data_IF_658076809529
#
_entry.id   IF_658076809529
#
_cell.length_a   1.000
_cell.length_b   1.000
_cell.length_c   1.000
_cell.angle_alpha   90.00
_cell.angle_beta   90.00
_cell.angle_gamma   90.00
#
_symmetry.space_group_name_H-M   'P 1'
#
loop_
_entity.id
_entity.type
_entity.pdbx_description
1 polymer ?
#
# COMPACT_ATOMS: atom_id res chain seq x y z
N UNK A 1 -7.25 -16.99 14.06
CA UNK A 1 -6.09 -16.24 13.31
C UNK A 1 -6.13 -14.90 13.51
N UNK A 2 -5.02 -14.68 13.96
CA UNK A 2 -5.34 -12.45 14.84
C UNK A 2 -5.60 -11.93 13.38
N UNK A 3 -6.26 -11.43 13.40
CA UNK A 3 -6.84 -10.27 12.15
C UNK A 3 -6.14 -9.39 13.35
N UNK A 4 -4.70 -8.86 12.90
CA UNK A 4 -4.12 -7.93 13.41
C UNK A 4 -4.59 -6.45 12.63
N UNK A 5 -5.52 -5.84 13.05
CA UNK A 5 -5.76 -4.59 12.55
C UNK A 5 -4.41 -3.26 12.78
N UNK A 6 -3.44 -3.68 12.17
CA UNK A 6 -2.38 -2.78 12.25
C UNK A 6 -2.92 -1.53 11.08
N UNK A 7 -2.75 -0.28 11.42
CA UNK A 7 -2.84 0.79 10.60
C UNK A 7 -1.05 1.10 10.05
N UNK A 8 -1.86 1.88 8.80
CA UNK A 8 -0.58 2.05 8.30
C UNK A 8 0.76 2.76 8.48
N UNK A 9 0.14 3.60 9.27
CA UNK A 9 1.10 4.38 9.97
C UNK A 9 2.58 3.04 10.89
N UNK A 10 1.94 2.34 12.00
CA UNK A 10 2.53 1.31 12.17
C UNK A 10 3.50 0.22 11.46
N UNK A 11 2.74 -0.03 10.33
CA UNK A 11 3.68 -0.53 9.32
C UNK A 11 4.98 -0.13 8.89
N UNK A 12 4.66 1.42 8.36
CA UNK A 12 5.67 2.14 8.08
C UNK A 12 6.97 2.70 8.95
N UNK A 13 6.41 2.38 10.12
CA UNK A 13 7.57 2.30 11.60
C UNK A 13 8.27 1.12 11.53
N UNK A 14 7.55 -0.02 11.33
CA UNK A 14 7.82 -1.37 11.21
C UNK A 14 8.91 -1.29 10.39
N UNK A 15 8.69 -1.44 8.77
CA UNK A 15 9.77 -1.04 8.00
C UNK A 15 10.50 -0.54 8.47
N UNK A 16 10.52 1.32 8.74
CA UNK A 16 12.04 1.89 9.26
C UNK A 16 12.67 0.91 10.28
N UNK A 17 11.83 0.46 11.02
CA UNK A 17 12.42 -0.56 12.41
C UNK A 17 13.32 -1.98 11.94
N UNK A 18 13.33 -1.88 10.62
CA UNK A 18 13.51 -3.08 10.04
C UNK A 18 12.78 -4.64 10.57
N UNK A 19 11.57 -4.30 10.87
CA UNK A 19 10.56 -5.82 11.20
C UNK A 19 10.05 -6.19 9.98
N UNK A 20 9.97 -4.95 9.28
CA UNK A 20 9.21 -5.61 7.54
C UNK A 20 9.93 -5.24 6.59
N UNK A 21 9.56 -6.61 5.87
CA UNK A 21 10.57 -6.53 4.63
C UNK A 21 9.35 -6.58 3.52
N UNK A 22 10.23 -5.68 2.38
CA UNK A 22 9.35 -5.57 1.48
C UNK A 22 9.58 -6.34 0.12
N UNK A 23 8.83 -7.33 -0.47
CA UNK A 23 8.85 -8.82 -1.26
C UNK A 23 8.42 -8.69 -2.69
N UNK A 24 8.88 -8.39 -3.66
CA UNK A 24 8.49 -8.82 -5.04
C UNK A 24 8.16 -9.74 -5.43
N UNK A 25 7.00 -9.75 -5.78
CA UNK A 25 5.55 -10.77 -5.55
C UNK A 25 5.93 -10.96 -7.71
N UNK A 26 6.01 -12.06 -8.06
CA UNK A 26 5.97 -12.35 -9.34
C UNK A 26 4.61 -13.34 -9.27
N UNK A 27 3.98 -12.85 -9.67
CA UNK A 27 2.42 -12.85 -9.56
C UNK A 27 1.84 -13.26 -11.08
N UNK A 28 -0.10 -13.76 -11.12
CA UNK A 28 -0.52 -13.86 -12.70
C UNK A 28 -0.95 -12.45 -12.49
N UNK A 29 -0.90 -11.14 -11.73
CA UNK A 29 -1.37 -9.64 -11.82
C UNK A 29 -0.35 -9.12 -12.20
N UNK A 30 -0.62 -7.89 -13.26
CA UNK A 30 0.91 -6.84 -13.63
C UNK A 30 0.52 -5.97 -12.58
N UNK A 31 -0.40 -5.96 -12.14
CA UNK A 31 -0.35 -5.41 -10.52
C UNK A 31 1.19 -5.28 -9.75
N UNK A 32 1.41 -6.64 -9.79
CA UNK A 32 2.83 -6.32 -8.66
C UNK A 32 3.80 -6.01 -9.36
N UNK A 33 4.05 -5.79 -10.52
CA UNK A 33 4.77 -5.25 -11.78
C UNK A 33 5.30 -3.86 -10.50
N UNK A 34 4.35 -3.06 -10.32
CA UNK A 34 4.92 -2.05 -9.71
C UNK A 34 4.69 -2.08 -7.99
N UNK A 35 4.19 -2.85 -7.69
CA UNK A 35 4.14 -3.37 -6.06
C UNK A 35 4.76 -4.08 -5.15
N UNK A 36 5.04 -3.88 -3.89
CA UNK A 36 6.01 -5.03 -3.29
C UNK A 36 5.02 -5.33 -2.41
N UNK A 37 4.84 -6.55 -2.41
CA UNK A 37 4.21 -7.14 -0.77
C UNK A 37 5.06 -6.87 0.30
N UNK A 38 4.59 -6.74 1.72
CA UNK A 38 4.80 -6.25 2.90
C UNK A 38 4.77 -7.33 3.93
N UNK A 39 5.83 -7.93 3.90
CA UNK A 39 6.11 -9.37 4.76
C UNK A 39 6.80 -9.18 5.69
N UNK A 40 6.57 -9.96 7.18
CA UNK A 40 7.29 -10.07 8.20
C UNK A 40 8.72 -10.81 8.36
N UNK A 41 9.61 -11.36 8.90
CA UNK A 41 10.63 -11.59 8.96
C UNK A 41 10.24 -12.97 9.19
N UNK A 42 9.33 -13.29 9.19
CA UNK A 42 8.75 -15.40 9.25
C UNK A 42 8.03 -14.91 7.54
N UNK A 43 8.62 -14.45 7.04
CA UNK A 43 8.41 -14.43 5.65
C UNK A 43 6.85 -14.31 4.81
N UNK A 44 5.92 -13.85 6.25
CA UNK A 44 4.48 -14.12 6.42
C UNK A 44 3.92 -13.03 5.98
N UNK A 45 2.69 -12.71 4.69
CA UNK A 45 2.45 -11.75 4.05
C UNK A 45 1.32 -10.81 5.04
N UNK A 46 1.94 -10.15 5.64
CA UNK A 46 0.98 -9.12 6.66
C UNK A 46 -0.11 -8.43 6.05
N UNK A 47 -0.17 -8.71 5.03
CA UNK A 47 -1.73 -8.48 4.44
C UNK A 47 -1.65 -6.46 3.89
N UNK A 48 -0.17 -6.28 3.94
CA UNK A 48 -0.10 -4.80 3.28
C UNK A 48 1.06 -5.07 2.21
N UNK A 49 0.46 -3.81 0.66
CA UNK A 49 1.31 -3.84 -0.24
C UNK A 49 1.63 -2.30 -0.29
N UNK A 50 2.71 -1.87 -0.97
CA UNK A 50 3.70 -0.42 -1.32
C UNK A 50 4.04 -0.50 -2.75
N UNK A 51 3.31 0.54 -3.30
CA UNK A 51 3.46 1.19 -4.71
C UNK A 51 5.09 1.37 -4.86
N UNK A 52 5.48 1.01 -5.58
CA UNK A 52 7.29 1.10 -5.63
C UNK A 52 7.47 2.67 -6.21
N UNK A 53 6.45 3.61 -6.61
CA UNK A 53 6.15 4.61 -7.64
C UNK A 53 6.29 5.51 -6.83
N UNK A 54 4.92 5.56 -5.73
CA UNK A 54 4.59 6.65 -4.92
C UNK A 54 4.86 6.46 -2.89
N UNK A 55 5.80 5.15 -3.32
CA UNK A 55 5.59 4.18 -1.45
C UNK A 55 4.93 4.24 -0.87
N UNK A 56 3.61 4.43 -1.08
CA UNK A 56 2.25 4.15 -0.27
C UNK A 56 1.58 3.06 -0.29
N UNK A 57 1.54 2.76 1.11
CA UNK A 57 0.63 1.38 1.64
C UNK A 57 -0.47 1.42 1.34
N UNK A 58 -0.62 0.29 0.78
CA UNK A 58 -2.30 -0.39 0.92
C UNK A 58 -2.52 -1.50 1.38
N UNK A 59 -3.71 -1.67 2.52
CA UNK A 59 -3.86 -2.93 2.77
C UNK A 59 -4.48 -3.60 1.77
N UNK A 60 -4.52 -4.73 1.73
CA UNK A 60 -4.86 -5.98 1.01
C UNK A 60 -4.78 -7.06 1.38
N UNK A 61 -6.42 -7.86 1.34
CA UNK A 61 -6.25 -9.01 1.64
C UNK A 61 -6.92 -10.35 0.44
N UNK A 62 -6.24 -11.29 0.46
CA UNK A 62 -6.31 -12.48 -0.58
C UNK A 62 -7.87 -12.44 -0.99
N UNK A 63 -9.02 -12.44 0.07
CA UNK A 63 -10.04 -12.78 0.06
C UNK A 63 -10.83 -11.57 -0.56
N UNK A 64 -10.28 -10.47 -0.90
CA UNK A 64 -11.09 -9.02 -1.40
C UNK A 64 -10.38 -9.09 -2.81
N UNK A 65 -9.41 -9.51 -3.10
CA UNK A 65 -8.22 -9.80 -4.39
C UNK A 65 -7.57 -8.29 -4.12
N UNK A 66 -6.83 -8.29 -5.33
CA UNK A 66 -6.01 -7.02 -5.92
C UNK A 66 -7.01 -5.94 -6.26
N UNK A 67 -7.79 -5.68 -6.23
CA UNK A 67 -8.61 -4.83 -6.86
C UNK A 67 -8.50 -3.43 -6.75
N UNK A 68 -8.47 -3.05 -5.49
CA UNK A 68 -7.79 -1.94 -4.50
C UNK A 68 -6.63 -1.50 -5.47
N UNK A 69 -5.36 -2.42 -5.44
CA UNK A 69 -4.12 -2.38 -5.57
C UNK A 69 -3.96 -1.74 -7.63
N UNK A 70 -5.13 -2.28 -8.35
CA UNK A 70 -5.38 -2.14 -9.66
C UNK A 70 -5.86 -0.65 -9.84
N UNK A 71 -6.85 -0.09 -9.05
CA UNK A 71 -7.58 0.74 -9.04
C UNK A 71 -6.98 1.94 -8.48
N UNK A 72 -5.39 1.59 -7.52
CA UNK A 72 -4.68 2.96 -7.03
C UNK A 72 -3.76 3.40 -8.43
N UNK A 73 -3.85 4.37 -8.78
CA UNK A 73 -2.71 5.01 -9.60
C UNK A 73 -2.11 6.37 -8.71
N UNK A 74 -0.57 6.16 -9.19
CA UNK A 74 0.29 6.59 -8.72
C UNK A 74 -0.05 7.67 -8.90
N UNK A 75 0.58 9.13 -7.85
CA UNK A 75 0.61 10.49 -8.00
C UNK A 75 1.55 11.25 -8.88
N UNK A 76 2.58 10.08 -9.17
CA UNK A 76 3.83 10.25 -9.91
C UNK A 76 3.81 10.02 -11.27
N UNK A 77 2.49 9.69 -11.66
CA UNK A 77 2.14 9.17 -13.28
C UNK A 77 1.97 10.75 -13.51
N UNK A 78 2.71 11.66 -14.20
CA UNK A 78 3.27 12.61 -14.96
C UNK A 78 2.20 12.41 -16.11
N UNK A 79 1.55 11.37 -16.71
CA UNK A 79 0.82 11.05 -17.62
C UNK A 79 -0.74 11.25 -17.99
N UNK A 80 -1.35 11.69 -16.89
CA UNK A 80 -2.96 12.08 -16.73
C UNK A 80 -3.36 13.58 -17.33
N UNK A 81 -4.01 13.63 -17.78
CA UNK A 81 -4.90 14.73 -18.28
C UNK A 81 -5.70 14.98 -17.27
N UNK A 82 -5.88 16.10 -16.48
CA UNK A 82 -6.62 16.59 -15.47
C UNK A 82 -8.07 17.06 -15.28
N UNK A 83 -8.71 15.65 -15.77
CA UNK A 83 -10.18 16.09 -15.81
C UNK A 83 -10.67 16.20 -14.55
N UNK A 84 -11.29 17.22 -14.34
CA UNK A 84 -11.40 18.53 -13.59
C UNK A 84 -13.42 17.27 -13.03
N UNK A 85 -13.10 16.60 -12.44
CA UNK A 85 -14.43 15.89 -11.89
C UNK A 85 -14.20 15.63 -10.45
N UNK A 86 -14.10 15.95 -9.35
CA UNK A 86 -15.37 15.94 -7.93
C UNK A 86 -15.74 14.56 -7.72
N UNK A 87 -14.38 14.35 -7.01
CA UNK A 87 -15.11 12.39 -6.19
C UNK A 87 -13.79 12.83 -4.48
N UNK A 88 -14.41 13.81 -3.99
CA UNK A 88 -13.70 12.99 -2.29
C UNK A 88 -12.80 13.42 -1.84
N UNK A 89 -12.39 15.09 -2.02
CA UNK A 89 -11.14 15.18 -0.54
C UNK A 89 -11.05 14.15 0.13
N UNK A 90 -10.64 12.89 0.82
CA UNK A 90 -10.69 12.98 1.78
C UNK A 90 -9.07 13.44 2.06
N UNK A 91 -9.19 14.13 2.91
CA UNK A 91 -7.52 15.17 3.72
C UNK A 91 -7.38 14.19 4.97
N UNK A 92 -6.42 13.32 5.03
CA UNK A 92 -5.63 12.95 6.04
C UNK A 92 -5.24 13.86 6.06
N UNK A 93 -5.31 14.80 6.84
CA UNK A 93 -4.37 16.03 7.37
C UNK A 93 -3.55 15.05 8.39
N UNK A 94 -2.41 14.92 8.58
CA UNK A 94 -1.14 14.82 9.44
C UNK A 94 -1.71 16.28 10.57
N UNK A 95 -1.88 16.23 11.45
CA UNK A 95 -1.65 17.29 12.03
C UNK A 95 -1.45 16.82 13.66
N UNK A 96 -0.20 17.36 14.50
CA UNK A 96 0.20 16.63 15.45
C UNK A 96 -0.69 17.51 16.69
N UNK A 97 -0.93 17.30 17.77
CA UNK A 97 -1.25 17.39 18.78
C UNK A 97 -0.23 18.01 19.58
N UNK A 98 -0.22 19.51 20.19
CA UNK A 98 0.50 19.70 21.12
C UNK A 98 -0.58 19.91 21.98
#
# INVERSE_FOLDING_TARGET
>A
MANLNLNIEQVTLKIKSGELLCQEKSGKSDVWLNFEEIIDKEEQPVGFAMCKNCSQLFKYDYKTGTSSLKRHKCPSDEKQPKITTFWGKKKFLLLPKK
#
